data_IF_591844240145
#
_entry.id   IF_591844240145
#
_cell.length_a   1.000
_cell.length_b   1.000
_cell.length_c   1.000
_cell.angle_alpha   90.00
_cell.angle_beta   90.00
_cell.angle_gamma   90.00
#
_symmetry.space_group_name_H-M   'P 1'
#
loop_
_entity.id
_entity.type
_entity.pdbx_description
1 polymer ?
#
# COMPACT_ATOMS: atom_id res chain seq x y z
N UNK A 1 46.53 -50.64 -53.46
CA UNK A 1 47.99 -51.04 -53.19
C UNK A 1 48.52 -49.81 -53.60
N UNK A 2 48.87 -49.71 -52.68
CA UNK A 2 50.70 -48.54 -52.53
C UNK A 2 50.23 -48.00 -50.84
N UNK A 3 52.09 -48.60 -50.55
CA UNK A 3 52.76 -48.52 -49.41
C UNK A 3 53.34 -47.03 -49.42
N UNK A 4 53.16 -46.72 -48.17
CA UNK A 4 54.17 -46.09 -47.05
C UNK A 4 55.24 -45.21 -47.79
N UNK A 5 55.32 -44.24 -46.72
CA UNK A 5 56.38 -43.59 -45.83
C UNK A 5 56.28 -42.53 -45.20
N UNK A 6 57.14 -41.86 -44.17
CA UNK A 6 57.58 -41.32 -43.25
C UNK A 6 58.69 -40.51 -43.61
N UNK A 7 59.01 -39.30 -43.02
CA UNK A 7 60.09 -38.96 -42.73
C UNK A 7 60.30 -37.08 -42.36
N UNK A 8 60.81 -36.55 -41.52
CA UNK A 8 60.20 -35.58 -40.26
C UNK A 8 60.75 -34.20 -40.33
N UNK A 9 61.50 -33.58 -39.42
CA UNK A 9 61.71 -32.76 -38.77
C UNK A 9 61.70 -31.41 -38.88
N UNK A 10 61.30 -30.78 -38.02
CA UNK A 10 61.32 -29.39 -37.47
C UNK A 10 61.92 -27.80 -37.67
N UNK A 11 61.31 -27.07 -37.19
CA UNK A 11 61.93 -25.87 -36.55
C UNK A 11 62.76 -24.46 -37.85
N UNK A 12 61.80 -23.52 -38.23
CA UNK A 12 61.60 -22.15 -38.07
C UNK A 12 62.71 -21.70 -39.40
N UNK A 13 62.23 -19.80 -39.69
CA UNK A 13 62.01 -18.61 -39.30
C UNK A 13 61.30 -17.58 -40.41
N UNK A 14 60.69 -16.78 -40.33
CA UNK A 14 60.74 -15.69 -41.10
C UNK A 14 59.69 -15.44 -41.80
N UNK A 15 59.08 -14.29 -42.66
CA UNK A 15 59.00 -12.89 -42.05
C UNK A 15 57.71 -12.23 -42.92
N UNK A 16 56.89 -11.18 -42.68
CA UNK A 16 56.51 -10.03 -43.56
C UNK A 16 55.28 -9.14 -42.85
N UNK A 17 55.46 -8.48 -42.29
CA UNK A 17 54.25 -7.22 -41.84
C UNK A 17 53.89 -6.35 -43.19
N UNK A 18 52.56 -6.20 -43.44
CA UNK A 18 52.46 -4.96 -43.27
C UNK A 18 50.69 -4.35 -42.82
N UNK A 19 50.95 -3.86 -41.74
CA UNK A 19 49.78 -3.03 -41.48
C UNK A 19 49.51 -2.00 -42.06
N UNK A 20 48.24 -1.35 -42.32
CA UNK A 20 47.91 -0.34 -41.43
C UNK A 20 46.38 -0.27 -41.00
N UNK A 21 46.35 -0.04 -39.68
CA UNK A 21 45.92 1.16 -39.52
C UNK A 21 44.24 0.93 -38.99
N UNK A 22 43.67 1.15 -37.77
CA UNK A 22 43.02 1.79 -36.87
C UNK A 22 41.94 1.95 -37.46
N UNK A 23 40.53 1.48 -36.88
CA UNK A 23 39.13 2.55 -36.69
C UNK A 23 38.94 1.78 -35.29
N UNK A 24 38.94 2.40 -33.95
CA UNK A 24 38.34 2.25 -32.96
C UNK A 24 37.45 2.59 -32.80
N UNK A 25 36.62 1.07 -32.07
CA UNK A 25 35.24 0.95 -31.94
C UNK A 25 34.69 1.66 -30.76
N UNK A 26 34.00 2.64 -31.29
CA UNK A 26 33.95 3.55 -29.88
C UNK A 26 32.75 3.50 -29.07
N UNK A 27 32.56 3.35 -27.47
CA UNK A 27 31.19 3.04 -26.69
C UNK A 27 30.55 3.72 -27.12
N UNK A 28 29.14 2.67 -27.77
CA UNK A 28 28.05 3.45 -28.01
C UNK A 28 27.18 3.68 -26.64
N UNK A 29 27.54 4.99 -26.16
CA UNK A 29 26.48 5.42 -25.19
C UNK A 29 25.69 6.77 -25.97
N UNK A 30 24.82 6.30 -26.25
CA UNK A 30 23.36 6.79 -27.14
C UNK A 30 21.69 6.45 -26.78
N UNK A 31 21.61 5.12 -26.46
CA UNK A 31 19.96 5.01 -26.59
C UNK A 31 19.10 5.30 -26.15
N UNK A 32 19.67 5.86 -24.54
CA UNK A 32 18.32 6.53 -23.53
C UNK A 32 17.52 7.73 -24.01
N UNK A 33 17.52 8.08 -25.46
CA UNK A 33 16.76 8.95 -25.84
C UNK A 33 15.91 8.49 -27.24
N UNK A 34 16.08 6.74 -27.13
CA UNK A 34 15.27 6.48 -28.32
C UNK A 34 14.24 5.55 -27.45
N UNK A 35 13.94 4.92 -26.40
CA UNK A 35 13.18 4.09 -25.97
C UNK A 35 12.18 4.88 -25.14
N UNK A 36 12.04 6.14 -24.76
CA UNK A 36 11.13 6.82 -24.41
C UNK A 36 9.99 7.73 -25.42
N UNK A 37 11.01 7.52 -26.50
CA UNK A 37 10.21 7.71 -28.35
C UNK A 37 9.43 6.36 -28.02
N UNK A 38 10.44 5.52 -28.49
CA UNK A 38 9.54 4.34 -29.10
C UNK A 38 8.28 4.01 -28.13
N UNK A 39 8.72 3.18 -26.92
CA UNK A 39 7.44 2.99 -26.03
C UNK A 39 6.50 4.11 -24.89
N UNK A 40 6.99 5.19 -24.99
CA UNK A 40 6.17 6.26 -24.14
C UNK A 40 6.52 6.08 -22.40
N UNK A 41 7.33 5.29 -22.36
CA UNK A 41 7.92 5.33 -20.45
C UNK A 41 9.49 5.46 -20.29
N UNK A 42 9.94 5.85 -19.50
CA UNK A 42 11.45 6.02 -19.32
C UNK A 42 11.87 4.41 -18.88
N UNK A 43 13.21 4.52 -19.20
CA UNK A 43 13.55 2.77 -19.19
C UNK A 43 13.52 1.73 -18.04
N UNK A 44 13.33 2.60 -17.11
CA UNK A 44 13.08 1.66 -15.35
C UNK A 44 11.65 1.82 -15.57
N UNK A 45 10.92 2.58 -15.79
CA UNK A 45 9.17 2.51 -16.14
C UNK A 45 8.55 1.00 -16.81
N UNK A 46 9.65 1.25 -17.89
CA UNK A 46 9.65 0.16 -18.89
C UNK A 46 9.78 -1.50 -18.20
N UNK A 47 10.75 -1.53 -18.01
CA UNK A 47 11.05 -2.51 -17.35
C UNK A 47 10.23 -2.96 -16.19
N UNK A 48 9.85 -2.24 -15.40
CA UNK A 48 9.03 -2.54 -14.06
C UNK A 48 7.82 -2.96 -14.64
N UNK A 49 6.85 -2.35 -15.83
CA UNK A 49 5.78 -3.00 -16.68
C UNK A 49 6.32 -4.28 -17.33
N UNK A 50 7.58 -4.35 -17.99
CA UNK A 50 7.90 -5.44 -18.70
C UNK A 50 8.19 -7.25 -17.37
N UNK A 51 8.81 -6.93 -15.86
CA UNK A 51 8.65 -7.29 -15.51
C UNK A 51 7.13 -7.95 -14.84
N UNK A 52 6.35 -6.99 -14.14
CA UNK A 52 4.91 -7.46 -14.27
C UNK A 52 4.53 -8.10 -15.20
N UNK A 53 4.56 -7.96 -16.62
CA UNK A 53 3.67 -8.52 -17.90
C UNK A 53 4.28 -10.15 -17.80
N UNK A 54 5.81 -10.07 -17.24
CA UNK A 54 6.87 -11.37 -17.72
C UNK A 54 6.02 -12.09 -16.32
N UNK A 55 5.68 -11.99 -14.81
CA UNK A 55 5.66 -12.77 -13.97
C UNK A 55 3.74 -12.84 -13.85
N UNK A 56 3.24 -11.99 -14.14
CA UNK A 56 1.65 -12.06 -14.35
C UNK A 56 1.26 -13.34 -15.34
N UNK A 57 1.94 -13.02 -16.94
CA UNK A 57 1.16 -13.70 -17.97
C UNK A 57 2.12 -14.61 -18.46
N UNK A 58 3.35 -14.56 -17.99
CA UNK A 58 3.76 -16.06 -18.37
C UNK A 58 3.48 -17.22 -17.52
N UNK A 59 2.94 -18.79 -18.26
CA UNK A 59 2.33 -19.54 -18.24
C UNK A 59 1.05 -19.63 -18.25
N UNK A 60 0.27 -18.36 -18.58
CA UNK A 60 -0.95 -18.15 -18.71
C UNK A 60 -1.52 -17.79 -19.94
N UNK A 61 -0.52 -16.59 -20.66
CA UNK A 61 -1.02 -15.94 -21.84
C UNK A 61 -0.18 -16.39 -23.04
N UNK A 62 1.09 -16.86 -22.35
CA UNK A 62 2.02 -17.26 -23.31
C UNK A 62 2.88 -18.12 -22.97
N UNK A 63 4.31 -19.02 -23.48
CA UNK A 63 5.21 -19.99 -22.69
C UNK A 63 6.52 -19.35 -23.40
N UNK A 64 7.73 -19.07 -22.41
CA UNK A 64 8.61 -18.70 -23.44
C UNK A 64 9.41 -20.11 -23.62
N UNK A 65 10.52 -20.59 -24.27
CA UNK A 65 11.68 -21.65 -24.17
C UNK A 65 12.41 -21.54 -23.18
N UNK A 66 12.73 -22.34 -22.41
CA UNK A 66 13.54 -22.62 -21.24
C UNK A 66 14.95 -21.84 -21.46
N UNK A 67 15.46 -21.89 -22.61
CA UNK A 67 16.31 -20.90 -22.68
C UNK A 67 16.34 -19.15 -22.60
N UNK A 68 15.35 -18.96 -23.19
CA UNK A 68 15.17 -17.44 -22.96
C UNK A 68 14.55 -17.02 -21.50
N UNK A 69 13.81 -18.23 -20.92
CA UNK A 69 13.75 -18.02 -19.65
C UNK A 69 14.99 -17.84 -18.68
N UNK A 70 15.71 -18.51 -18.84
CA UNK A 70 17.37 -18.56 -18.00
C UNK A 70 17.68 -16.89 -18.37
N UNK A 71 17.69 -16.57 -19.67
CA UNK A 71 18.49 -15.86 -19.95
C UNK A 71 17.76 -14.18 -19.55
N UNK A 72 16.54 -13.81 -19.23
CA UNK A 72 15.49 -13.28 -18.75
C UNK A 72 15.90 -12.94 -17.04
N UNK A 73 16.03 -14.16 -16.48
CA UNK A 73 15.96 -14.15 -15.40
C UNK A 73 17.90 -14.03 -15.17
N UNK A 74 18.91 -14.29 -15.61
CA UNK A 74 20.22 -13.71 -15.92
C UNK A 74 20.07 -12.18 -15.84
N UNK A 75 19.23 -11.38 -17.04
CA UNK A 75 19.05 -9.77 -16.79
C UNK A 75 18.79 -9.39 -15.40
N UNK A 76 17.37 -9.85 -14.77
CA UNK A 76 16.79 -9.72 -13.68
C UNK A 76 18.14 -9.75 -12.39
N UNK A 77 18.94 -10.85 -12.38
CA UNK A 77 20.06 -11.11 -11.20
C UNK A 77 20.79 -10.06 -12.04
N UNK A 78 21.78 -9.89 -13.15
CA UNK A 78 22.19 -8.74 -13.25
C UNK A 78 22.16 -7.32 -13.15
N UNK A 79 20.45 -7.03 -12.72
CA UNK A 79 19.77 -5.35 -12.91
C UNK A 79 19.93 -5.20 -10.70
N UNK A 80 19.69 -6.33 -10.11
CA UNK A 80 19.70 -6.39 -9.09
C UNK A 80 20.88 -6.73 -7.88
N UNK A 81 21.87 -7.19 -8.82
CA UNK A 81 22.61 -8.16 -7.89
C UNK A 81 24.42 -7.42 -8.72
N UNK A 82 24.55 -7.01 -9.77
CA UNK A 82 25.42 -6.53 -10.77
C UNK A 82 26.20 -7.34 -11.17
N UNK A 83 27.60 -7.44 -11.19
CA UNK A 83 28.22 -8.42 -11.62
C UNK A 83 28.47 -9.75 -11.34
N UNK A 84 28.25 -10.55 -11.63
CA UNK A 84 28.30 -12.14 -11.21
C UNK A 84 29.75 -12.16 -9.93
N UNK A 85 29.77 -12.28 -8.53
CA UNK A 85 30.80 -12.86 -7.98
C UNK A 85 30.97 -13.87 -7.20
N UNK A 86 31.98 -14.72 -7.73
CA UNK A 86 31.85 -16.06 -6.92
C UNK A 86 31.98 -16.20 -5.19
N UNK A 87 32.59 -14.71 -4.51
CA UNK A 87 32.43 -14.82 -3.37
C UNK A 87 31.69 -14.83 -2.45
N UNK A 88 29.84 -14.00 -3.15
CA UNK A 88 29.27 -14.20 -2.90
C UNK A 88 28.05 -14.92 -3.16
N UNK A 89 28.43 -15.82 -4.02
CA UNK A 89 27.66 -17.09 -4.54
C UNK A 89 27.25 -17.99 -3.75
N UNK A 90 27.02 -19.01 -2.86
CA UNK A 90 26.99 -19.93 -2.64
C UNK A 90 27.07 -21.42 -3.93
N UNK A 91 28.08 -22.32 -3.48
CA UNK A 91 28.02 -23.40 -4.90
C UNK A 91 26.92 -24.01 -4.66
N UNK A 92 26.77 -24.21 -6.57
CA UNK A 92 25.18 -24.89 -6.74
C UNK A 92 25.58 -26.08 -6.90
N UNK A 93 24.47 -27.27 -6.43
CA UNK A 93 25.05 -29.08 -6.34
C UNK A 93 24.99 -28.97 -7.60
N UNK A 94 26.08 -30.42 -7.56
CA UNK A 94 26.11 -31.05 -9.00
C UNK A 94 24.57 -31.45 -9.77
N UNK A 95 23.99 -31.57 -9.11
CA UNK A 95 22.58 -32.50 -9.36
C UNK A 95 21.77 -30.74 -9.55
N UNK A 96 22.34 -29.78 -9.52
CA UNK A 96 21.01 -28.82 -9.60
C UNK A 96 21.56 -28.31 -11.11
N UNK A 97 20.72 -28.79 -12.01
CA UNK A 97 21.07 -28.60 -13.49
C UNK A 97 20.71 -27.25 -14.17
N UNK A 98 19.16 -26.59 -13.29
CA UNK A 98 18.58 -25.47 -13.46
C UNK A 98 19.59 -24.12 -12.63
N UNK A 99 20.01 -24.68 -11.86
CA UNK A 99 20.81 -23.14 -11.51
C UNK A 99 22.08 -23.40 -11.30
N UNK A 100 22.91 -24.26 -11.81
CA UNK A 100 24.27 -24.31 -13.33
C UNK A 100 23.55 -23.24 -14.18
N UNK A 101 22.34 -24.15 -15.21
CA UNK A 101 22.19 -23.17 -16.31
C UNK A 101 21.70 -21.35 -15.78
N UNK A 102 21.31 -20.80 -14.67
CA UNK A 102 21.11 -19.63 -14.62
C UNK A 102 22.64 -18.95 -13.73
N UNK A 103 23.36 -19.81 -13.05
CA UNK A 103 24.52 -19.16 -12.79
C UNK A 103 25.61 -18.74 -13.76
N UNK A 104 25.83 -19.95 -15.09
CA UNK A 104 26.27 -19.84 -16.35
C UNK A 104 26.05 -18.83 -17.46
N UNK A 105 24.40 -18.59 -17.50
CA UNK A 105 24.14 -17.46 -18.01
C UNK A 105 24.14 -16.21 -17.16
N UNK A 106 24.24 -15.83 -15.71
CA UNK A 106 24.54 -14.68 -15.24
C UNK A 106 26.43 -13.92 -15.69
N UNK A 107 27.03 -15.42 -14.94
CA UNK A 107 28.35 -15.00 -15.69
C UNK A 107 28.49 -14.51 -17.01
N UNK A 108 28.02 -15.11 -18.39
CA UNK A 108 27.99 -14.57 -19.58
C UNK A 108 28.08 -13.22 -19.58
N UNK A 109 26.60 -12.26 -18.90
CA UNK A 109 26.30 -11.40 -18.85
C UNK A 109 27.56 -10.47 -18.80
N UNK A 110 29.03 -10.87 -17.96
CA UNK A 110 30.00 -9.85 -17.49
C UNK A 110 29.94 -8.68 -16.40
N UNK A 111 30.22 -7.68 -16.61
CA UNK A 111 30.12 -6.11 -16.84
C UNK A 111 28.92 -5.48 -17.33
N UNK A 112 28.26 -5.94 -18.07
CA UNK A 112 26.56 -5.29 -18.11
C UNK A 112 26.15 -4.32 -17.19
N UNK A 113 25.68 -3.42 -17.58
CA UNK A 113 25.64 -2.55 -17.14
C UNK A 113 24.43 -2.72 -16.36
N UNK A 114 23.52 -1.77 -15.47
CA UNK A 114 21.79 -2.14 -15.06
C UNK A 114 20.97 -1.85 -16.07
N UNK A 115 21.37 -0.60 -16.62
CA UNK A 115 20.70 0.36 -17.83
C UNK A 115 20.78 -0.66 -19.17
N UNK A 116 21.65 -1.28 -19.34
CA UNK A 116 21.70 -2.24 -20.85
C UNK A 116 20.89 -3.15 -20.51
N UNK A 117 21.08 -3.99 -19.08
CA UNK A 117 20.44 -5.41 -18.39
C UNK A 117 18.88 -4.68 -18.50
N UNK A 118 18.41 -3.73 -18.01
CA UNK A 118 17.33 -3.25 -18.18
C UNK A 118 16.45 -3.47 -19.63
N UNK A 119 17.22 -3.04 -20.73
CA UNK A 119 16.66 -2.37 -21.77
C UNK A 119 16.58 -3.78 -23.19
N UNK A 120 17.69 -5.02 -22.72
CA UNK A 120 17.98 -5.61 -23.50
C UNK A 120 17.25 -7.08 -23.01
N UNK A 121 16.54 -6.92 -21.42
CA UNK A 121 15.42 -7.53 -20.76
C UNK A 121 14.12 -7.58 -21.50
N UNK A 122 13.94 -5.75 -22.00
CA UNK A 122 12.48 -5.27 -22.26
C UNK A 122 12.40 -6.22 -23.71
N UNK A 123 13.88 -5.52 -24.42
CA UNK A 123 14.01 -6.11 -26.35
C UNK A 123 13.58 -7.80 -26.05
N UNK A 124 14.49 -8.33 -25.48
CA UNK A 124 14.53 -10.12 -25.63
C UNK A 124 13.07 -10.53 -25.25
N UNK A 125 12.04 -9.81 -24.14
CA UNK A 125 11.14 -10.22 -23.83
C UNK A 125 10.04 -10.06 -24.84
N UNK A 126 10.07 -8.74 -25.52
CA UNK A 126 9.12 -8.11 -26.94
C UNK A 126 9.48 -8.50 -27.99
N UNK A 127 10.74 -9.50 -28.33
CA UNK A 127 10.90 -10.88 -29.01
C UNK A 127 10.37 -12.18 -29.15
N UNK A 128 10.43 -12.52 -27.82
CA UNK A 128 9.74 -13.41 -27.16
C UNK A 128 8.52 -13.94 -27.13
N UNK A 129 7.96 -12.60 -26.79
CA UNK A 129 6.46 -12.22 -26.93
C UNK A 129 5.75 -10.99 -27.51
N UNK A 130 4.95 -11.39 -28.68
CA UNK A 130 4.35 -10.08 -29.29
C UNK A 130 3.28 -9.27 -28.60
N UNK A 131 2.60 -10.02 -27.29
CA UNK A 131 1.60 -9.37 -26.82
C UNK A 131 1.79 -8.38 -25.40
N UNK A 132 3.45 -8.30 -25.20
CA UNK A 132 3.93 -6.81 -24.37
C UNK A 132 3.86 -5.90 -24.84
N UNK A 133 3.95 -5.71 -26.26
CA UNK A 133 3.67 -4.23 -26.95
C UNK A 133 2.31 -3.96 -26.80
N UNK A 134 1.01 -4.31 -27.36
CA UNK A 134 0.13 -4.06 -26.75
C UNK A 134 -0.71 -3.59 -25.54
N UNK A 135 0.02 -4.68 -24.20
CA UNK A 135 0.21 -4.47 -22.78
C UNK A 135 0.48 -2.95 -22.57
N UNK A 136 2.12 -2.45 -23.06
CA UNK A 136 2.46 -1.62 -22.58
C UNK A 136 1.86 -0.28 -23.28
N UNK A 137 1.71 -0.21 -24.44
CA UNK A 137 0.67 0.99 -25.09
C UNK A 137 -0.80 0.95 -24.68
N UNK A 138 -1.61 0.00 -23.97
CA UNK A 138 -2.64 0.00 -23.00
C UNK A 138 -2.39 0.66 -21.93
N UNK A 139 -1.59 0.88 -21.32
CA UNK A 139 -1.34 1.03 -20.24
C UNK A 139 -0.24 2.88 -20.33
N UNK A 140 0.05 2.88 -21.75
CA UNK A 140 0.32 4.09 -21.52
C UNK A 140 -0.44 5.06 -21.85
N UNK A 141 -1.83 4.17 -22.82
CA UNK A 141 -3.38 5.03 -22.91
C UNK A 141 -3.97 5.35 -21.78
N UNK A 142 -3.85 4.24 -20.54
CA UNK A 142 -4.60 4.49 -19.08
C UNK A 142 -4.06 5.62 -18.72
N UNK A 143 -2.59 5.42 -18.49
CA UNK A 143 -1.71 6.84 -17.63
C UNK A 143 -1.90 7.97 -18.54
N UNK A 144 -2.33 8.32 -19.83
CA UNK A 144 -2.53 9.45 -19.86
C UNK A 144 -4.11 10.35 -19.52
N UNK A 145 -4.57 9.20 -19.65
CA UNK A 145 -6.58 9.80 -19.24
C UNK A 145 -6.36 9.29 -17.59
N UNK A 146 -5.80 9.27 -16.76
CA UNK A 146 -5.51 9.31 -15.80
C UNK A 146 -5.10 10.87 -15.29
N UNK A 147 -4.25 11.24 -16.21
CA UNK A 147 -3.82 12.55 -15.90
C UNK A 147 -4.95 13.72 -16.52
N UNK A 148 -5.50 13.72 -17.42
CA UNK A 148 -6.41 13.92 -17.87
C UNK A 148 -7.60 14.17 -17.17
N UNK A 149 -7.62 13.20 -16.48
CA UNK A 149 -9.44 13.29 -15.43
C UNK A 149 -9.17 13.85 -14.33
N UNK A 150 -7.33 13.83 -14.08
CA UNK A 150 -7.11 14.63 -12.72
C UNK A 150 -7.03 16.14 -12.91
N UNK A 151 -6.52 16.84 -14.20
CA UNK A 151 -6.34 17.67 -14.55
C UNK A 151 -8.32 18.42 -14.48
N UNK A 152 -9.39 17.87 -15.22
CA UNK A 152 -10.77 18.00 -15.54
C UNK A 152 -11.03 18.08 -13.83
N UNK A 153 -10.59 17.28 -12.71
CA UNK A 153 -11.49 17.14 -11.37
C UNK A 153 -10.92 18.19 -11.14
N UNK A 154 -9.67 18.83 -10.87
CA UNK A 154 -8.62 19.51 -10.39
C UNK A 154 -9.26 20.96 -10.66
N UNK A 155 -9.57 21.12 -11.85
CA UNK A 155 -10.35 22.55 -12.76
C UNK A 155 -11.78 22.38 -12.64
N UNK A 156 -12.41 21.87 -12.57
CA UNK A 156 -13.66 21.53 -11.83
C UNK A 156 -13.81 21.84 -10.67
N UNK A 157 -12.67 21.74 -9.39
CA UNK A 157 -12.53 21.94 -8.16
C UNK A 157 -12.79 23.64 -7.89
N UNK A 158 -11.67 24.31 -8.67
CA UNK A 158 -11.46 25.48 -9.02
C UNK A 158 -12.62 25.86 -9.43
N UNK A 159 -13.46 25.82 -10.72
CA UNK A 159 -14.89 26.10 -10.82
C UNK A 159 -15.85 26.48 -10.01
N UNK A 160 -15.58 25.26 -9.09
CA UNK A 160 -16.64 24.95 -7.78
C UNK A 160 -16.10 26.04 -6.71
N UNK A 161 -15.11 26.21 -6.24
CA UNK A 161 -14.53 27.25 -5.47
C UNK A 161 -15.04 28.56 -5.63
N UNK A 162 -14.99 28.48 -6.93
CA UNK A 162 -15.02 30.38 -7.69
C UNK A 162 -16.33 30.70 -7.56
N UNK A 163 -17.48 29.63 -7.75
CA UNK A 163 -18.67 29.80 -8.01
C UNK A 163 -19.69 29.93 -6.21
N UNK A 164 -18.83 29.35 -5.27
CA UNK A 164 -18.94 29.16 -4.28
C UNK A 164 -18.57 30.31 -3.09
N UNK A 165 -17.81 31.09 -4.05
CA UNK A 165 -17.13 32.46 -3.77
C UNK A 165 -17.91 33.03 -4.07
N UNK A 166 -18.25 33.16 -5.04
CA UNK A 166 -19.49 34.45 -5.37
C UNK A 166 -20.79 34.26 -5.23
N UNK A 167 -21.18 33.22 -4.45
CA UNK A 167 -22.82 33.20 -4.50
C UNK A 167 -22.68 33.81 -2.98
N UNK A 168 -21.61 33.16 -1.86
CA UNK A 168 -21.42 33.69 -0.68
C UNK A 168 -20.86 35.66 -0.77
N UNK A 169 -20.20 36.06 -2.03
CA UNK A 169 -20.41 37.63 -1.92
C UNK A 169 -21.51 38.21 -2.23
N UNK A 170 -22.73 37.40 -2.82
CA UNK A 170 -24.19 37.75 -3.71
C UNK A 170 -24.99 37.59 -2.15
N UNK A 171 -24.68 36.92 -1.14
CA UNK A 171 -25.29 36.52 -0.44
C UNK A 171 -25.03 37.89 0.81
N UNK A 172 -23.61 37.92 1.07
CA UNK A 172 -23.58 39.14 1.77
C UNK A 172 -23.84 40.48 1.54
N UNK A 173 -23.96 40.50 0.23
CA UNK A 173 -24.56 41.56 -0.17
C UNK A 173 -25.51 42.06 -0.23
N UNK A 174 -26.13 41.16 -0.21
CA UNK A 174 -27.89 41.04 -0.14
C UNK A 174 -28.44 40.78 1.20
N UNK A 175 -27.94 40.23 1.93
CA UNK A 175 -27.62 40.69 3.72
C UNK A 175 -27.28 42.20 4.05
N UNK A 176 -26.88 43.16 3.87
CA UNK A 176 -25.98 44.06 3.71
C UNK A 176 -27.09 44.95 3.24
N UNK A 177 -27.85 44.82 1.83
CA UNK A 177 -28.56 45.72 1.50
C UNK A 177 -30.42 45.44 2.42
N UNK A 178 -30.53 44.47 2.98
CA UNK A 178 -31.82 43.75 3.68
C UNK A 178 -31.65 44.69 5.41
N UNK A 179 -30.37 44.68 5.92
CA UNK A 179 -30.01 45.25 6.74
C UNK A 179 -30.25 46.64 7.05
N UNK A 180 -29.72 47.56 5.28
CA UNK A 180 -29.79 48.95 5.23
C UNK A 180 -31.11 49.32 5.12
N UNK A 181 -31.88 48.49 4.75
CA UNK A 181 -33.02 49.05 4.29
C UNK A 181 -34.31 48.45 5.39
N UNK A 182 -33.68 47.04 6.28
CA UNK A 182 -34.58 47.26 8.08
C UNK A 182 -34.30 48.43 8.91
N UNK A 183 -33.06 49.17 8.85
CA UNK A 183 -32.43 50.23 8.97
C UNK A 183 -33.01 51.19 9.06
N UNK A 184 -33.35 51.25 7.93
CA UNK A 184 -34.47 52.50 7.54
C UNK A 184 -35.48 52.65 7.70
N UNK A 185 -36.29 51.39 7.50
CA UNK A 185 -37.71 51.38 7.76
C UNK A 185 -38.07 51.66 9.30
N UNK A 186 -37.00 51.06 10.44
CA UNK A 186 -36.94 51.31 11.96
C UNK A 186 -36.76 52.54 11.91
N UNK A 187 -35.70 53.64 11.30
CA UNK A 187 -35.85 54.93 11.64
C UNK A 187 -37.53 55.85 10.88
N UNK A 188 -37.71 55.63 10.00
CA UNK A 188 -38.95 55.64 9.62
C UNK A 188 -40.11 55.61 10.89
N UNK A 189 -40.20 54.32 10.83
CA UNK A 189 -40.97 54.33 12.59
C UNK A 189 -40.66 54.93 13.82
N UNK A 190 -39.82 55.26 14.07
CA UNK A 190 -39.17 56.07 14.97
C UNK A 190 -39.88 57.38 14.67
N UNK A 191 -39.79 57.60 13.92
CA UNK A 191 -39.66 59.34 13.28
C UNK A 191 -41.15 59.49 13.21
N UNK A 192 -41.69 58.65 12.86
CA UNK A 192 -43.12 58.45 13.02
C UNK A 192 -43.86 58.64 14.11
N UNK A 193 -43.79 57.54 15.13
CA UNK A 193 -44.08 57.35 16.75
C UNK A 193 -43.68 59.21 17.27
N UNK A 194 -42.29 59.39 17.08
CA UNK A 194 -42.14 60.57 17.67
C UNK A 194 -43.04 62.03 17.25
N UNK A 195 -43.25 61.96 16.10
CA UNK A 195 -44.49 62.86 15.46
C UNK A 195 -45.73 62.15 16.09
N UNK A 196 -45.86 61.33 16.24
CA UNK A 196 -47.46 61.65 17.11
C UNK A 196 -47.49 61.65 17.91
N UNK A 197 -46.32 61.42 19.42
CA UNK A 197 -45.95 61.59 20.48
C UNK A 197 -46.19 63.33 20.41
N UNK A 198 -45.59 64.10 19.64
CA UNK A 198 -45.68 65.49 20.04
C UNK A 198 -47.06 65.92 19.44
N UNK A 199 -47.83 65.67 18.70
CA UNK A 199 -49.11 65.84 18.48
C UNK A 199 -49.84 65.25 19.01
N UNK A 200 -50.12 64.70 19.95
CA UNK A 200 -50.46 63.82 21.11
C UNK A 200 -50.69 64.32 22.42
N UNK A 201 -49.22 65.06 22.44
CA UNK A 201 -48.56 65.21 24.53
C UNK A 201 -49.29 66.19 24.91
N UNK A 202 -50.07 67.49 24.09
CA UNK A 202 -50.86 68.28 24.90
C UNK A 202 -52.14 67.58 25.54
N UNK A 203 -52.78 66.58 24.47
CA UNK A 203 -54.22 66.20 24.97
C UNK A 203 -54.02 65.24 26.47
N UNK A 204 -52.62 64.65 26.00
CA UNK A 204 -52.45 63.29 26.95
C UNK A 204 -52.08 64.30 28.39
N UNK A 205 -51.04 65.13 28.67
CA UNK A 205 -50.32 65.91 29.61
C UNK A 205 -51.99 65.65 30.67
N UNK A 206 -53.42 66.17 30.09
CA UNK A 206 -54.36 66.34 31.34
C UNK A 206 -55.01 65.08 31.63
N UNK A 207 -55.19 63.88 30.91
CA UNK A 207 -55.37 62.75 31.25
C UNK A 207 -54.50 61.89 32.25
N UNK A 208 -52.39 62.15 32.51
CA UNK A 208 -51.65 61.52 32.75
C UNK A 208 -51.94 62.10 34.53
N UNK A 209 -52.04 63.30 34.83
CA UNK A 209 -51.56 63.67 36.10
C UNK A 209 -52.69 63.21 37.13
N UNK A 210 -53.28 61.44 37.03
CA UNK A 210 -53.55 61.28 37.97
C UNK A 210 -52.67 60.02 37.94
N UNK A 211 -52.11 59.41 37.13
CA UNK A 211 -50.99 58.24 37.32
C UNK A 211 -49.41 58.33 37.46
N UNK A 212 -48.95 56.98 38.18
CA UNK A 212 -47.76 57.13 38.27
C UNK A 212 -46.63 57.35 37.37
N UNK A 213 -45.58 57.82 37.39
CA UNK A 213 -44.86 58.00 36.14
C UNK A 213 -44.63 56.86 35.74
N UNK A 214 -44.09 55.21 36.05
CA UNK A 214 -44.38 54.23 35.07
C UNK A 214 -45.81 53.87 34.27
N UNK A 215 -46.81 53.94 35.32
CA UNK A 215 -48.04 53.37 34.56
C UNK A 215 -48.49 54.49 33.40
N UNK A 216 -47.50 55.98 33.02
CA UNK A 216 -47.66 57.28 32.39
C UNK A 216 -47.16 56.20 31.09
N UNK A 217 -46.08 56.09 31.31
CA UNK A 217 -44.78 55.33 30.55
C UNK A 217 -45.80 54.53 29.28
N UNK A 218 -45.91 53.47 29.89
CA UNK A 218 -46.90 52.20 29.85
C UNK A 218 -47.89 52.74 28.75
N UNK A 219 -48.75 53.31 29.56
CA UNK A 219 -49.98 53.79 29.00
C UNK A 219 -49.31 54.35 27.38
N UNK A 220 -48.65 55.29 27.30
CA UNK A 220 -48.27 56.09 26.84
C UNK A 220 -47.59 54.97 25.18
N UNK A 221 -46.88 54.07 25.42
CA UNK A 221 -46.65 53.29 24.97
C UNK A 221 -47.70 52.44 23.94
N UNK A 222 -48.81 52.12 24.54
CA UNK A 222 -49.72 51.64 24.18
C UNK A 222 -50.43 52.07 23.27
N UNK A 223 -50.55 53.13 23.25
CA UNK A 223 -51.70 54.50 22.97
C UNK A 223 -50.41 54.89 21.35
N UNK A 224 -49.16 55.22 21.51
CA UNK A 224 -48.54 55.39 20.03
C UNK A 224 -48.52 53.80 19.68
N UNK A 225 -48.64 52.87 20.20
CA UNK A 225 -48.69 51.66 18.99
C UNK A 225 -49.58 51.40 18.71
N UNK A 226 -51.11 51.77 19.15
CA UNK A 226 -52.36 51.57 18.63
C UNK A 226 -52.14 52.60 17.46
N UNK A 227 -52.04 53.87 17.37
CA UNK A 227 -52.01 54.77 16.40
C UNK A 227 -51.18 54.74 15.24
N UNK A 228 -49.86 53.59 15.67
CA UNK A 228 -49.14 53.24 14.30
C UNK A 228 -50.04 52.35 13.63
N UNK A 229 -50.61 51.15 14.48
CA UNK A 229 -51.19 50.12 13.52
C UNK A 229 -52.48 50.63 12.84
N UNK A 230 -52.96 51.57 13.39
CA UNK A 230 -53.98 52.67 12.68
C UNK A 230 -53.84 53.29 11.79
N UNK A 231 -52.35 53.67 11.55
CA UNK A 231 -51.99 54.37 10.27
C UNK A 231 -51.75 53.43 9.32
N UNK A 232 -50.98 52.61 9.62
CA UNK A 232 -50.57 51.13 8.55
C UNK A 232 -51.62 50.74 7.91
N UNK A 233 -53.10 50.28 8.61
CA UNK A 233 -54.15 50.07 8.46
C UNK A 233 -54.65 51.30 7.31
N UNK A 234 -54.64 52.30 7.49
CA UNK A 234 -55.04 53.59 6.90
C UNK A 234 -54.43 53.48 5.31
N UNK A 235 -52.52 53.69 5.43
CA UNK A 235 -51.82 53.07 4.41
C UNK A 235 -52.27 52.26 3.14
N UNK A 236 -52.58 50.83 4.12
CA UNK A 236 -52.65 49.26 3.91
C UNK A 236 -53.60 49.74 2.20
N UNK A 237 -54.79 50.51 3.09
CA UNK A 237 -56.17 50.81 2.50
C UNK A 237 -55.97 51.67 1.24
N UNK A 238 -55.33 52.74 1.19
CA UNK A 238 -54.85 53.62 0.45
C UNK A 238 -54.41 52.77 -0.71
N UNK A 239 -53.18 51.68 -0.74
CA UNK A 239 -52.77 51.24 -1.54
C UNK A 239 -53.31 49.89 -2.14
N UNK A 240 -53.94 49.44 -1.30
CA UNK A 240 -55.16 48.64 -2.12
C UNK A 240 -56.10 49.73 -2.71
N UNK A 241 -56.83 50.76 -2.66
CA UNK A 241 -57.27 51.52 -3.77
C UNK A 241 -56.61 51.65 -5.09
N UNK A 242 -55.16 51.72 -5.00
CA UNK A 242 -54.36 52.11 -5.95
C UNK A 242 -54.28 50.81 -7.10
N UNK A 243 -53.83 50.01 -6.33
CA UNK A 243 -53.51 48.01 -7.02
C UNK A 243 -55.00 48.18 -7.54
N UNK A 244 -56.25 48.41 -7.01
CA UNK A 244 -57.72 48.01 -7.49
C UNK A 244 -57.73 49.09 -8.86
N UNK A 245 -56.94 50.40 -8.69
CA UNK A 245 -57.54 51.17 -9.61
C UNK A 245 -56.23 50.97 -11.26
N UNK A 246 -55.24 50.10 -10.65
CA UNK A 246 -53.92 49.75 -11.79
C UNK A 246 -54.31 48.86 -12.44
N UNK A 247 -55.46 48.07 -11.81
CA UNK A 247 -55.68 46.39 -12.09
C UNK A 247 -56.65 46.40 -13.13
N UNK A 248 -57.38 47.06 -13.85
CA UNK A 248 -58.48 47.23 -14.64
C UNK A 248 -58.16 46.89 -16.12
N UNK A 249 -56.44 46.31 -16.19
CA UNK A 249 -55.73 45.76 -17.53
C UNK A 249 -55.04 44.38 -17.23
N UNK A 250 -55.64 43.41 -16.49
CA UNK A 250 -55.65 42.29 -17.21
C UNK A 250 -55.81 40.92 -16.17
N UNK A 251 -57.15 40.60 -16.42
CA UNK A 251 -57.97 39.46 -15.89
C UNK A 251 -57.54 38.48 -16.52
N UNK A 252 -57.48 37.37 -15.05
CA UNK A 252 -57.58 35.67 -15.77
C UNK A 252 -56.78 34.73 -16.64
N UNK A 253 -56.54 33.50 -15.59
CA UNK A 253 -57.68 33.08 -15.27
C UNK A 253 -56.85 31.59 -14.17
N UNK A 254 -56.97 31.37 -13.39
CA UNK A 254 -57.15 29.84 -12.46
C UNK A 254 -55.99 29.00 -12.26
N UNK A 255 -55.96 28.43 -11.04
CA UNK A 255 -56.06 28.60 -10.18
C UNK A 255 -55.54 26.82 -8.98
N UNK A 256 -55.72 27.09 -8.09
CA UNK A 256 -56.13 26.12 -7.19
C UNK A 256 -55.14 25.13 -6.87
N UNK A 257 -55.09 24.29 -5.51
CA UNK A 257 -55.54 24.66 -4.61
C UNK A 257 -54.58 24.04 -3.21
N UNK A 258 -54.79 24.38 -2.13
CA UNK A 258 -54.28 23.88 -0.71
C UNK A 258 -53.27 23.43 -0.69
N UNK A 259 -52.89 23.28 1.44
CA UNK A 259 -53.55 23.75 2.50
C UNK A 259 -52.49 23.40 3.64
N UNK A 260 -53.11 24.05 5.27
CA UNK A 260 -52.60 23.61 6.13
C UNK A 260 -51.19 22.99 6.75
N UNK A 261 -51.11 24.10 7.87
CA UNK A 261 -51.17 23.95 9.34
C UNK A 261 -50.59 23.18 10.23
N UNK A 262 -49.39 23.41 11.25
CA UNK A 262 -49.82 24.19 12.79
C UNK A 262 -48.53 24.25 13.38
N UNK A 263 -48.76 25.47 14.54
CA UNK A 263 -47.88 25.16 15.69
C UNK A 263 -46.98 24.71 16.52
N UNK A 264 -46.39 26.34 16.54
CA UNK A 264 -45.62 26.22 18.25
C UNK A 264 -44.34 25.97 18.28
N UNK A 265 -43.60 25.95 19.70
CA UNK A 265 -43.37 27.62 20.42
C UNK A 265 -42.40 27.56 21.21
N UNK A 266 -41.90 28.87 21.21
CA UNK A 266 -40.82 29.29 22.83
C UNK A 266 -39.60 29.14 22.62
N UNK A 267 -38.80 30.09 23.02
CA UNK A 267 -37.59 30.22 23.49
C UNK A 267 -36.71 29.24 24.20
N UNK A 268 -35.62 29.98 24.34
CA UNK A 268 -34.22 30.68 25.42
C UNK A 268 -33.53 28.92 25.92
N UNK A 269 -32.56 29.21 25.98
CA UNK A 269 -31.46 29.90 26.21
C UNK A 269 -30.11 29.59 26.94
N UNK A 270 -28.56 30.39 26.58
CA UNK A 270 -27.57 30.28 26.91
C UNK A 270 -27.19 29.60 28.54
N UNK A 271 -26.47 29.00 28.55
CA UNK A 271 -24.99 29.52 29.73
C UNK A 271 -23.81 28.10 30.15
N UNK A 272 -22.73 27.82 29.64
CA UNK A 272 -21.62 27.55 30.80
C UNK A 272 -21.17 26.50 31.08
N UNK A 273 -19.45 26.28 30.58
CA UNK A 273 -19.11 25.67 31.82
C UNK A 273 -19.24 24.36 32.71
N UNK A 274 -18.47 23.28 32.25
CA UNK A 274 -16.87 22.97 33.20
C UNK A 274 -16.81 21.82 32.85
N UNK A 275 -15.03 21.50 32.32
CA UNK A 275 -14.08 20.87 31.82
C UNK A 275 -13.36 20.39 33.04
N UNK A 276 -13.84 19.07 33.89
CA UNK A 276 -12.98 18.13 34.65
C UNK A 276 -12.99 16.57 34.61
N UNK A 277 -12.33 15.68 34.27
CA UNK A 277 -12.04 14.73 34.69
C UNK A 277 -10.95 14.34 34.11
N UNK A 278 -10.05 13.78 34.99
CA UNK A 278 -8.77 13.35 35.26
C UNK A 278 -9.25 11.27 35.01
N UNK A 279 -8.41 10.91 33.85
CA UNK A 279 -7.83 9.85 34.57
C UNK A 279 -6.58 9.06 34.20
N UNK A 280 -6.37 8.61 34.85
CA UNK A 280 -4.51 8.11 35.42
C UNK A 280 -4.61 6.94 34.00
N UNK A 281 -3.51 7.43 33.50
CA UNK A 281 -2.66 5.88 32.91
C UNK A 281 -2.07 5.16 33.95
N UNK A 282 -2.38 4.06 34.07
CA UNK A 282 -1.01 3.31 34.58
C UNK A 282 0.31 3.20 34.00
N UNK A 283 1.01 3.69 34.70
CA UNK A 283 2.90 2.96 34.36
C UNK A 283 2.45 1.66 34.34
N UNK A 284 3.18 0.98 33.35
CA UNK A 284 3.66 -0.58 33.24
C UNK A 284 5.11 -0.53 32.72
N UNK A 285 6.33 0.04 33.81
CA UNK A 285 7.45 -0.20 33.56
C UNK A 285 8.38 -1.79 33.90
N UNK A 286 8.26 -2.70 32.68
CA UNK A 286 8.39 -4.16 32.76
C UNK A 286 10.18 -3.95 32.54
N UNK A 287 10.86 -4.29 33.65
CA UNK A 287 12.53 -4.62 33.67
C UNK A 287 12.29 -5.82 32.56
N UNK A 288 13.19 -5.48 31.64
CA UNK A 288 14.43 -6.27 31.05
C UNK A 288 15.06 -6.74 31.38
N UNK A 289 15.44 -8.20 32.30
CA UNK A 289 16.42 -8.69 32.62
C UNK A 289 16.81 -9.16 31.35
N UNK A 290 18.13 -9.33 31.49
CA UNK A 290 19.33 -9.43 30.73
C UNK A 290 19.20 -11.00 30.37
N UNK A 291 18.64 -11.87 29.84
CA UNK A 291 19.25 -13.28 29.94
C UNK A 291 20.69 -13.73 28.91
N UNK A 292 21.17 -14.02 30.19
CA UNK A 292 22.62 -14.71 29.01
C UNK A 292 22.43 -15.48 28.14
N UNK A 293 22.65 -15.10 26.87
CA UNK A 293 23.03 -16.07 25.71
C UNK A 293 23.66 -17.31 26.25
N UNK A 294 23.54 -18.64 25.89
CA UNK A 294 23.98 -19.49 26.50
C UNK A 294 25.28 -20.18 25.69
N UNK A 295 26.20 -20.12 26.21
CA UNK A 295 27.67 -20.48 25.33
C UNK A 295 27.83 -21.79 24.71
N UNK A 296 27.88 -21.95 23.41
CA UNK A 296 27.79 -22.89 22.25
C UNK A 296 28.34 -24.54 22.93
N UNK A 297 29.25 -23.98 23.76
CA UNK A 297 30.11 -25.59 24.43
C UNK A 297 29.29 -26.11 25.23
N UNK A 298 28.62 -25.55 26.19
CA UNK A 298 27.60 -25.82 26.97
C UNK A 298 26.20 -27.01 26.36
N UNK A 299 25.26 -26.72 25.45
CA UNK A 299 24.21 -27.00 24.53
C UNK A 299 23.90 -28.56 24.36
N UNK A 300 22.85 -29.31 24.99
CA UNK A 300 22.30 -30.51 24.89
C UNK A 300 22.70 -31.13 22.95
N UNK A 301 22.42 -32.48 23.50
CA UNK A 301 23.03 -33.25 22.27
C UNK A 301 21.74 -33.39 21.67
N UNK A 302 21.49 -32.52 19.81
CA UNK A 302 20.08 -32.97 19.35
C UNK A 302 20.02 -34.44 18.89
N UNK A 303 18.71 -34.74 19.20
CA UNK A 303 18.31 -35.98 18.64
C UNK A 303 18.04 -35.91 17.28
N UNK A 304 17.77 -37.28 16.92
CA UNK A 304 17.28 -37.53 15.27
C UNK A 304 16.27 -36.87 15.22
N UNK A 305 15.26 -36.29 14.06
CA UNK A 305 14.03 -36.28 13.67
C UNK A 305 13.82 -37.84 13.33
N UNK A 306 12.29 -37.87 13.46
CA UNK A 306 11.70 -38.92 12.66
C UNK A 306 10.64 -37.74 11.74
N UNK A 307 10.88 -38.40 10.62
CA UNK A 307 10.21 -38.34 9.22
C UNK A 307 9.67 -39.80 8.60
N UNK A 308 8.30 -39.22 8.29
CA UNK A 308 7.42 -40.40 7.36
C UNK A 308 6.38 -39.58 5.95
N UNK A 309 5.84 -40.14 5.23
CA UNK A 309 4.64 -39.83 4.30
C UNK A 309 3.68 -40.74 4.62
N UNK A 310 2.08 -40.05 4.07
CA UNK A 310 1.10 -40.22 3.63
C UNK A 310 0.23 -39.97 2.64
N UNK A 311 -1.01 -41.12 2.52
CA UNK A 311 -1.15 -40.74 1.41
C UNK A 311 -2.75 -40.42 1.27
N UNK A 312 -3.08 -39.38 2.96
CA UNK A 312 -3.91 -38.45 3.00
C UNK A 312 -3.83 -36.96 2.53
N UNK A 313 -3.20 -37.06 1.91
CA UNK A 313 -2.65 -35.56 1.28
C UNK A 313 -4.05 -34.53 0.65
N UNK A 314 -5.03 -35.39 0.17
CA UNK A 314 -6.30 -34.66 -0.26
C UNK A 314 -7.00 -33.97 0.88
N UNK A 315 -7.16 -35.24 1.89
CA UNK A 315 -8.16 -34.75 3.11
C UNK A 315 -7.67 -34.05 3.78
N UNK A 316 -6.28 -33.87 3.94
CA UNK A 316 -5.20 -32.97 4.91
C UNK A 316 -5.73 -31.12 4.23
N UNK A 317 -5.46 -31.40 2.96
CA UNK A 317 -5.68 -29.99 2.13
C UNK A 317 -6.86 -29.58 2.38
N UNK A 318 -8.43 -30.56 1.84
CA UNK A 318 -9.32 -29.60 2.18
C UNK A 318 -9.91 -29.76 3.27
N UNK A 319 -9.21 -30.03 4.56
CA UNK A 319 -9.49 -29.22 6.02
C UNK A 319 -8.65 -28.46 5.88
N UNK A 320 -7.32 -27.78 5.70
CA UNK A 320 -6.66 -26.74 5.77
C UNK A 320 -7.10 -25.65 5.36
N UNK A 321 -7.41 -26.42 3.71
CA UNK A 321 -8.03 -24.61 3.16
C UNK A 321 -9.56 -24.10 3.61
N UNK A 322 -10.05 -24.14 4.52
CA UNK A 322 -10.86 -23.57 5.51
C UNK A 322 -10.43 -23.20 6.20
N UNK A 323 -9.00 -23.30 6.53
CA UNK A 323 -8.46 -22.23 8.02
C UNK A 323 -7.75 -21.20 7.30
N UNK A 324 -7.53 -20.27 7.43
CA UNK A 324 -6.73 -18.73 6.98
C UNK A 324 -5.31 -19.11 7.66
N UNK A 325 -5.17 -20.41 9.17
CA UNK A 325 -3.54 -19.98 9.09
C UNK A 325 -3.02 -21.25 8.55
N UNK A 326 -3.67 -22.06 8.22
CA UNK A 326 -3.25 -23.61 8.04
C UNK A 326 -2.64 -23.40 6.39
N UNK A 327 -2.73 -22.26 5.71
CA UNK A 327 -2.70 -22.15 4.21
C UNK A 327 -1.91 -21.14 4.09
N UNK A 328 -0.41 -21.39 3.34
CA UNK A 328 0.56 -20.31 2.73
C UNK A 328 0.67 -19.92 1.25
N UNK A 329 0.62 -19.13 0.88
CA UNK A 329 1.26 -19.32 -0.52
C UNK A 329 2.62 -18.57 -0.29
N UNK A 330 3.88 -19.46 -0.86
CA UNK A 330 5.07 -19.70 -0.92
C UNK A 330 5.32 -18.62 -2.85
N UNK A 331 5.25 -17.65 -2.82
CA UNK A 331 6.27 -17.14 -3.91
C UNK A 331 7.22 -18.22 -5.09
N UNK A 332 7.49 -17.35 -5.77
CA UNK A 332 8.32 -17.87 -7.03
C UNK A 332 9.85 -16.96 -6.35
N UNK A 333 10.86 -17.96 -6.09
CA UNK A 333 12.08 -17.34 -5.29
C UNK A 333 12.03 -17.09 -3.79
N UNK A 334 10.64 -17.12 -3.41
CA UNK A 334 11.15 -17.06 -1.63
C UNK A 334 11.38 -18.01 -0.83
N UNK A 335 11.67 -17.86 0.08
CA UNK A 335 11.78 -18.87 1.34
C UNK A 335 10.60 -18.60 2.57
N UNK A 336 10.19 -19.30 2.62
CA UNK A 336 9.10 -18.74 3.80
C UNK A 336 9.22 -19.83 5.51
N UNK A 337 9.45 -18.95 6.49
CA UNK A 337 10.07 -19.47 7.65
C UNK A 337 9.07 -19.41 8.82
N UNK A 338 8.51 -20.44 9.21
CA UNK A 338 7.29 -21.09 10.16
C UNK A 338 8.20 -20.81 11.39
N UNK A 339 8.31 -19.97 12.27
CA UNK A 339 8.57 -19.96 13.55
C UNK A 339 7.84 -20.68 14.96
N UNK A 340 7.94 -21.63 15.32
CA UNK A 340 7.23 -22.01 16.00
C UNK A 340 8.38 -22.61 17.77
N UNK A 341 7.76 -22.01 18.97
CA UNK A 341 8.34 -21.95 20.33
C UNK A 341 8.37 -22.88 20.88
N UNK A 342 8.89 -23.87 21.57
CA UNK A 342 9.01 -24.59 22.67
C UNK A 342 7.77 -24.48 23.48
N UNK A 343 6.82 -25.20 23.88
CA UNK A 343 6.04 -24.80 24.91
C UNK A 343 6.58 -25.56 25.68
N UNK A 344 6.35 -24.79 27.51
CA UNK A 344 6.74 -25.01 28.72
C UNK A 344 6.76 -26.98 29.01
N UNK A 345 5.72 -27.10 28.64
CA UNK A 345 4.41 -28.51 29.60
C UNK A 345 5.02 -29.49 28.36
N UNK A 346 5.76 -28.98 26.72
CA UNK A 346 5.81 -29.77 25.80
C UNK A 346 7.13 -30.81 25.57
N UNK A 347 6.94 -32.01 25.08
CA UNK A 347 8.53 -32.21 25.23
C UNK A 347 8.61 -32.92 23.28
N UNK A 348 8.27 -32.52 22.56
CA UNK A 348 8.05 -32.88 21.04
C UNK A 348 7.29 -32.23 20.42
N UNK A 349 8.06 -31.46 19.12
CA UNK A 349 7.10 -30.69 17.69
C UNK A 349 6.98 -32.26 16.63
N UNK A 350 5.60 -31.68 16.84
CA UNK A 350 4.88 -32.98 15.36
C UNK A 350 4.98 -31.61 13.92
N UNK A 351 4.93 -31.91 12.68
CA UNK A 351 4.68 -31.44 11.62
C UNK A 351 4.29 -32.17 10.44
N UNK A 352 3.21 -31.78 9.96
CA UNK A 352 2.57 -32.37 8.50
C UNK A 352 2.73 -31.22 7.41
N UNK A 353 2.61 -31.04 6.51
CA UNK A 353 2.77 -30.37 5.33
C UNK A 353 2.38 -31.40 4.06
N UNK A 354 1.59 -30.36 3.05
CA UNK A 354 0.92 -30.86 1.62
C UNK A 354 1.61 -29.66 0.69
N UNK A 355 1.53 -29.66 -0.40
CA UNK A 355 1.48 -28.63 -1.40
C UNK A 355 0.56 -29.27 -2.59
N UNK A 356 -0.15 -28.27 -3.30
CA UNK A 356 -1.02 -28.30 -4.59
C UNK A 356 -0.18 -29.27 -5.99
N UNK A 357 0.58 -28.91 -6.81
CA UNK A 357 1.38 -29.16 -7.76
C UNK A 357 2.69 -29.77 -8.01
N UNK A 358 3.37 -29.13 -7.32
CA UNK A 358 4.83 -29.56 -7.12
C UNK A 358 5.81 -29.52 -6.18
N UNK A 359 6.73 -30.24 -5.61
CA UNK A 359 7.55 -29.90 -4.62
C UNK A 359 7.55 -28.80 -4.06
N UNK A 360 8.27 -28.81 -2.89
CA UNK A 360 9.25 -27.66 -2.10
C UNK A 360 10.25 -28.15 -1.17
N UNK A 361 10.94 -27.41 -0.84
CA UNK A 361 12.24 -27.74 -0.44
C UNK A 361 11.79 -27.52 1.24
N UNK A 362 12.19 -28.12 2.08
CA UNK A 362 11.99 -28.41 3.26
C UNK A 362 12.80 -28.71 4.02
N UNK A 363 13.46 -27.62 5.10
CA UNK A 363 14.54 -28.44 6.55
C UNK A 363 13.56 -27.66 7.42
N UNK A 364 14.94 -28.51 8.66
CA UNK A 364 13.89 -27.75 9.90
C UNK A 364 15.67 -27.51 10.77
N UNK A 365 15.43 -26.25 11.65
CA UNK A 365 16.25 -25.66 12.52
C UNK A 365 16.10 -25.63 13.70
N UNK A 366 16.57 -25.31 14.84
CA UNK A 366 16.79 -24.85 16.03
C UNK A 366 17.28 -23.51 16.43
N UNK A 367 16.72 -22.61 17.10
CA UNK A 367 17.19 -21.29 17.14
C UNK A 367 17.28 -21.67 18.90
N UNK A 368 18.48 -21.44 19.63
CA UNK A 368 18.47 -21.43 21.24
C UNK A 368 18.30 -20.00 21.73
N UNK A 369 17.30 -19.59 21.77
CA UNK A 369 16.32 -18.39 22.34
C UNK A 369 15.52 -18.45 23.28
N UNK A 370 15.22 -17.30 23.98
CA UNK A 370 13.63 -17.84 25.22
C UNK A 370 12.74 -16.58 24.13
N UNK A 371 11.99 -17.17 23.54
CA UNK A 371 11.00 -16.66 22.79
C UNK A 371 9.87 -15.81 24.02
N UNK A 372 9.52 -14.41 23.83
CA UNK A 372 8.27 -13.58 24.70
C UNK A 372 7.36 -14.32 24.50
N UNK A 373 6.97 -14.76 23.59
CA UNK A 373 5.50 -15.86 23.77
C UNK A 373 5.10 -17.02 22.94
N UNK A 374 4.24 -17.73 23.28
CA UNK A 374 4.27 -19.32 22.70
C UNK A 374 3.34 -19.09 21.32
N UNK A 375 3.40 -18.02 20.29
CA UNK A 375 2.77 -17.60 19.75
C UNK A 375 3.61 -18.17 18.19
N UNK A 376 3.22 -18.44 17.50
CA UNK A 376 3.68 -19.14 16.20
C UNK A 376 3.91 -17.78 15.37
N UNK A 377 4.73 -17.41 14.48
CA UNK A 377 4.68 -16.10 13.73
C UNK A 377 6.05 -17.17 12.34
N UNK A 378 5.06 -16.51 11.11
CA UNK A 378 5.69 -16.06 9.81
C UNK A 378 6.12 -15.33 9.13
N UNK A 379 7.73 -15.62 8.48
CA UNK A 379 8.17 -14.66 8.08
C UNK A 379 8.55 -15.08 6.66
N UNK A 380 8.24 -14.02 5.69
CA UNK A 380 8.34 -13.99 4.12
C UNK A 380 9.25 -13.73 3.86
N UNK A 381 10.81 -14.20 2.97
CA UNK A 381 11.89 -13.77 2.72
C UNK A 381 11.89 -13.85 1.21
N UNK A 382 12.11 -13.30 0.14
CA UNK A 382 12.60 -13.24 -1.06
C UNK A 382 13.82 -13.25 -0.86
N UNK A 383 14.32 -14.21 -2.00
CA UNK A 383 15.69 -14.53 -2.43
C UNK A 383 16.33 -13.24 -2.74
N UNK A 384 15.46 -12.21 -3.08
CA UNK A 384 16.20 -10.98 -3.44
C UNK A 384 16.38 -9.79 -2.75
N UNK A 385 15.69 -10.43 -1.44
CA UNK A 385 15.41 -9.01 -0.37
C UNK A 385 16.40 -8.81 0.96
N UNK A 386 17.47 -9.41 0.59
CA UNK A 386 18.70 -9.44 1.16
C UNK A 386 20.02 -8.43 0.91
N UNK A 387 19.45 -8.17 -0.42
CA UNK A 387 20.40 -7.26 -1.12
C UNK A 387 19.74 -5.99 -1.92
N UNK A 388 18.35 -5.71 -0.79
CA UNK A 388 18.10 -4.13 -1.12
C UNK A 388 18.44 -3.28 -0.64
N UNK A 389 19.23 -2.00 -0.73
CA UNK A 389 19.58 -0.63 -0.80
C UNK A 389 19.60 -0.25 0.57
N UNK A 390 20.97 -0.20 1.24
CA UNK A 390 21.59 0.56 1.94
C UNK A 390 22.33 1.69 1.42
N UNK A 391 21.59 2.69 0.73
CA UNK A 391 22.41 3.86 0.46
C UNK A 391 22.44 4.59 1.56
N UNK A 392 24.08 3.93 2.02
CA UNK A 392 24.66 4.96 3.24
C UNK A 392 26.37 5.17 2.36
N UNK A 393 26.38 6.13 2.14
CA UNK A 393 27.37 6.87 1.44
C UNK A 393 28.36 7.22 2.60
N UNK A 394 29.34 7.14 3.21
CA UNK A 394 30.70 7.46 3.57
C UNK A 394 31.62 6.51 4.37
N UNK A 395 32.46 6.54 3.78
CA UNK A 395 33.94 7.10 5.41
C UNK A 395 34.78 5.41 5.58
N UNK A 396 36.24 5.32 4.88
CA UNK A 396 37.18 4.64 4.98
C UNK A 396 37.02 4.07 6.58
N UNK A 397 37.36 2.44 6.95
CA UNK A 397 38.83 2.06 7.03
C UNK A 397 38.21 0.62 7.98
N UNK A 398 39.47 -0.46 7.02
CA UNK A 398 39.90 -1.46 7.92
C UNK A 398 39.93 -2.74 7.87
N UNK A 399 40.71 -3.49 6.87
CA UNK A 399 40.02 -5.05 6.52
C UNK A 399 40.63 -6.30 7.21
N UNK A 400 39.91 -6.76 8.37
CA UNK A 400 39.42 -7.54 9.40
C UNK A 400 38.65 -7.60 10.23
N UNK A 401 37.24 -7.40 9.46
CA UNK A 401 35.77 -7.57 9.48
C UNK A 401 34.84 -8.86 9.17
N UNK A 402 35.11 -9.82 9.57
CA UNK A 402 33.92 -10.63 8.99
C UNK A 402 32.56 -10.32 10.15
N UNK A 403 31.49 -10.01 9.38
CA UNK A 403 30.39 -9.16 10.45
C UNK A 403 30.03 -11.45 10.37
N UNK A 404 30.37 -11.73 11.39
CA UNK A 404 29.29 -12.85 11.83
C UNK A 404 28.02 -12.12 12.66
N UNK A 405 27.26 -12.77 11.68
CA UNK A 405 25.75 -12.69 12.81
C UNK A 405 25.69 -12.63 14.18
N UNK A 406 25.23 -11.66 14.84
CA UNK A 406 25.11 -11.45 16.31
C UNK A 406 23.67 -12.24 16.60
N UNK A 407 23.26 -12.89 15.89
CA UNK A 407 22.19 -13.68 15.74
C UNK A 407 22.29 -14.69 17.40
N UNK A 408 21.05 -15.60 18.08
CA UNK A 408 21.46 -16.33 18.49
C UNK A 408 21.26 -17.61 18.03
N UNK A 409 21.96 -18.45 18.98
CA UNK A 409 22.87 -19.76 18.15
C UNK A 409 21.88 -20.95 17.35
N UNK A 410 21.99 -21.02 15.98
CA UNK A 410 21.48 -22.55 15.59
C UNK A 410 21.53 -23.50 15.05
N UNK A 411 21.05 -24.54 14.94
CA UNK A 411 21.35 -25.86 14.93
C UNK A 411 20.58 -26.29 13.83
N UNK A 412 21.09 -27.08 12.89
CA UNK A 412 20.41 -28.09 11.59
C UNK A 412 19.56 -29.25 12.19
N UNK A 413 18.84 -29.51 12.15
CA UNK A 413 18.22 -30.63 12.63
C UNK A 413 18.05 -31.60 11.16
N UNK A 414 17.34 -31.06 10.00
CA UNK A 414 17.35 -30.98 8.95
C UNK A 414 17.60 -30.46 7.57
N UNK A 415 18.86 -30.42 6.78
CA UNK A 415 19.15 -30.27 5.93
C UNK A 415 17.85 -29.77 5.22
N UNK A 416 17.90 -28.47 4.30
CA UNK A 416 17.08 -28.21 3.14
C UNK A 416 17.03 -29.17 2.05
N UNK A 417 16.10 -29.99 1.47
CA UNK A 417 15.77 -30.88 0.42
C UNK A 417 14.41 -30.51 -0.24
N UNK A 418 14.23 -30.92 -1.33
CA UNK A 418 13.27 -31.25 -2.00
C UNK A 418 12.40 -31.90 -1.94
N UNK A 419 10.96 -32.13 -1.28
CA UNK A 419 10.25 -32.78 -1.35
C UNK A 419 8.81 -33.17 -2.24
N UNK A 420 8.87 -34.12 -2.54
CA UNK A 420 7.74 -34.36 -3.11
C UNK A 420 5.59 -34.23 -2.33
N UNK A 421 5.96 -33.18 -1.61
CA UNK A 421 4.53 -32.99 -1.04
C UNK A 421 3.64 -32.64 -1.32
N UNK A 422 3.25 -32.76 -2.90
CA UNK A 422 1.97 -32.27 -3.58
C UNK A 422 1.62 -33.59 -4.00
N UNK A 423 2.58 -35.04 -3.67
CA UNK A 423 1.96 -36.50 -3.77
C UNK A 423 1.69 -36.76 -3.18
N UNK A 424 2.13 -36.92 -1.63
CA UNK A 424 2.23 -37.38 -0.59
C UNK A 424 2.00 -36.63 0.90
N UNK A 425 1.72 -36.63 1.79
CA UNK A 425 1.63 -35.56 2.98
C UNK A 425 2.99 -35.93 3.60
N UNK A 426 3.86 -35.05 3.71
CA UNK A 426 4.98 -34.99 4.50
C UNK A 426 5.07 -35.11 5.52
N UNK A 427 5.30 -35.89 6.77
CA UNK A 427 4.76 -35.44 8.14
C UNK A 427 6.55 -35.98 8.66
N UNK A 428 6.68 -35.42 10.13
CA UNK A 428 7.86 -35.37 10.88
C UNK A 428 7.78 -35.28 12.33
N UNK A 429 8.72 -35.30 13.24
CA UNK A 429 9.07 -35.11 14.99
C UNK A 429 10.25 -35.22 15.18
N UNK A 430 10.05 -34.45 16.12
CA UNK A 430 11.12 -34.13 17.16
C UNK A 430 11.20 -33.65 18.47
N UNK A 431 12.19 -34.50 19.21
CA UNK A 431 12.21 -33.94 20.61
C UNK A 431 12.98 -33.00 21.01
N UNK A 432 11.96 -32.49 21.80
CA UNK A 432 12.48 -31.13 21.99
C UNK A 432 14.14 -31.24 22.76
N UNK A 433 15.27 -30.21 22.26
CA UNK A 433 16.47 -30.79 22.54
C UNK A 433 16.68 -29.76 23.84
N UNK A 434 15.89 -28.25 23.85
CA UNK A 434 16.06 -27.82 25.13
C UNK A 434 14.97 -26.59 24.95
N UNK A 435 14.82 -25.03 25.38
CA UNK A 435 13.83 -24.22 24.78
C UNK A 435 14.67 -23.38 24.06
N UNK A 436 13.64 -23.20 22.75
CA UNK A 436 14.06 -22.34 22.03
C UNK A 436 12.85 -22.22 21.12
N UNK A 437 13.06 -21.68 19.85
CA UNK A 437 12.10 -21.80 18.55
C UNK A 437 12.74 -22.27 17.45
N UNK A 438 12.14 -23.48 16.98
CA UNK A 438 11.82 -23.95 15.66
C UNK A 438 12.03 -23.34 14.19
N UNK A 439 12.29 -23.40 13.40
CA UNK A 439 12.11 -22.89 12.31
C UNK A 439 12.06 -24.10 10.95
N UNK A 440 11.02 -23.71 10.70
CA UNK A 440 10.31 -24.78 9.32
C UNK A 440 10.67 -23.78 7.90
N UNK A 441 11.98 -24.03 7.70
CA UNK A 441 11.87 -23.34 6.43
C UNK A 441 11.19 -24.35 5.22
N UNK A 442 10.57 -23.54 4.79
CA UNK A 442 10.07 -23.78 3.32
C UNK A 442 10.66 -23.28 2.03
N UNK A 443 11.70 -23.78 1.60
CA UNK A 443 12.37 -23.17 0.39
C UNK A 443 11.98 -23.59 -1.12
N UNK A 444 11.50 -22.11 -1.49
CA UNK A 444 11.08 -22.04 -3.28
C UNK A 444 12.03 -20.97 -4.13
N UNK A 445 13.48 -20.77 -3.39
CA UNK A 445 13.71 -20.12 -4.20
C UNK A 445 14.74 -20.65 -5.50
N UNK A 446 14.64 -22.08 -5.89
CA UNK A 446 14.75 -22.49 -7.03
C UNK A 446 13.54 -22.43 -7.37
N UNK A 447 12.21 -22.24 -7.25
CA UNK A 447 11.02 -22.10 -8.63
C UNK A 447 11.21 -21.07 -9.09
N UNK A 448 11.40 -20.83 -10.24
CA UNK A 448 11.51 -19.80 -11.07
C UNK A 448 10.14 -18.92 -11.04
N UNK A 449 8.83 -19.50 -11.45
CA UNK A 449 7.62 -19.50 -11.90
C UNK A 449 6.95 -19.66 -11.05
N UNK A 450 6.99 -20.67 -10.37
CA UNK A 450 5.26 -21.42 -9.74
C UNK A 450 5.61 -21.02 -8.24
N UNK A 451 4.72 -20.09 -8.03
CA UNK A 451 3.95 -19.99 -6.69
C UNK A 451 3.81 -21.54 -5.89
N UNK A 452 3.68 -21.93 -4.73
CA UNK A 452 3.53 -23.03 -4.09
C UNK A 452 2.15 -22.71 -2.76
N UNK A 453 1.22 -23.63 -2.75
CA UNK A 453 0.25 -23.22 -2.33
C UNK A 453 0.72 -24.53 -0.82
N UNK A 454 0.81 -23.86 0.04
CA UNK A 454 1.92 -25.35 0.68
C UNK A 454 0.41 -25.19 2.12
N UNK A 455 0.01 -26.49 2.58
CA UNK A 455 -0.47 -26.59 3.50
C UNK A 455 0.25 -27.37 4.77
N UNK A 456 0.02 -26.59 5.83
CA UNK A 456 1.09 -27.32 7.12
C UNK A 456 0.36 -26.95 8.34
N UNK A 457 0.97 -27.63 9.47
CA UNK A 457 0.41 -28.05 10.43
C UNK A 457 1.46 -28.15 11.75
N UNK A 458 1.10 -28.29 12.53
CA UNK A 458 1.98 -27.69 13.80
C UNK A 458 1.26 -27.93 14.85
N UNK A 459 1.86 -29.23 15.79
CA UNK A 459 1.53 -28.99 17.43
C UNK A 459 2.71 -30.04 18.10
N UNK A 460 2.18 -29.63 18.88
CA UNK A 460 3.30 -30.14 20.66
C UNK A 460 2.56 -31.51 21.22
N UNK A 461 3.02 -32.70 21.57
CA UNK A 461 2.67 -33.79 22.66
C UNK A 461 2.76 -32.67 23.74
N UNK A 462 2.14 -32.99 25.28
CA UNK A 462 2.28 -32.90 26.30
C UNK A 462 2.61 -33.89 27.18
N UNK A 463 3.75 -33.58 27.99
CA UNK A 463 4.19 -34.97 28.85
C UNK A 463 3.52 -35.44 29.49
N UNK A 464 2.70 -36.51 29.25
CA UNK A 464 1.13 -37.28 30.43
C UNK A 464 2.25 -37.38 31.46
N UNK A 465 2.45 -36.38 32.79
CA UNK A 465 2.69 -36.74 34.14
C UNK A 465 2.19 -36.43 34.96
#
# INVERSE_FOLDING_TARGET
MADFLVSPDGMTPTVGEDLPNSTEATPVAKDGLDVESQWGFSLPELYKLSLTFFKDKEGKAFHLSYRDKVQLIAYVKQITCGKYDPTNSPPVGYLDVVGNDRRRKWQELGDMTKETAMLEFCLHLNETCTQLKPYIEAHRREKEEQERRRKEEEEKRRRQEEEERERQRLEEEERRRAEEEFQRQEQERLQFKEAIYKQLLPQFVCYACFLSHQQQQVLLQQLQEHYYQQYLQQLEQQHRRMEQQGDSLVTGSSGEVSNASTTGDLEQGLTNLQLSNQAQAPNGDVNRGEDELPDRHSLPEIAKPNCWTTDDSQEFKEKLAKDSEGMIRVGHGETVTVRVPTHEEGNCIFWEFATDYCDIGFGLYFEWTVAPSNAISVHVSDSSEEDELDEDEDGKTDPERGTKESGPPIDEIIPIYRRDSHQKKFCGSHRYPGRGVYLLKFDNSYSLFRAKSLYYKVYYTRDDR
#
